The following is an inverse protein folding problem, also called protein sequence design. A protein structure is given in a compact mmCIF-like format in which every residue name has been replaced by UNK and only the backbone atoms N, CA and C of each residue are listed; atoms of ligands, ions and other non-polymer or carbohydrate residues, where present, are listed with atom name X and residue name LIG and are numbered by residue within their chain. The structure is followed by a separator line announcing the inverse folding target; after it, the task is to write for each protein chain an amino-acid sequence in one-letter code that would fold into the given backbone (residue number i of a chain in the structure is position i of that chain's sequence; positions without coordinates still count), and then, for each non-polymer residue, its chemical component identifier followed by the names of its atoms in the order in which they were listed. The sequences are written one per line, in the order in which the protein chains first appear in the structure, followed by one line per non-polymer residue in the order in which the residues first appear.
data_IF_579373663384
#
_entry.id   IF_579373663384
#
_cell.length_a   1.000
_cell.length_b   1.000
_cell.length_c   1.000
_cell.angle_alpha   90.00
_cell.angle_beta   90.00
_cell.angle_gamma   90.00
#
_symmetry.space_group_name_H-M   'P 1'
#
loop_
_entity.id
_entity.type
_entity.pdbx_description
1 polymer ?
#
# COMPACT_ATOMS: atom_id res chain seq x y z
N UNK A 1 14.63 -6.00 -29.11
CA UNK A 1 13.67 -6.99 -30.00
C UNK A 1 12.49 -6.95 -29.65
N UNK A 2 11.49 -7.75 -31.03
CA UNK A 2 10.39 -7.00 -31.14
C UNK A 2 9.36 -8.17 -30.60
N UNK A 3 8.69 -7.93 -29.07
CA UNK A 3 8.01 -9.46 -28.20
C UNK A 3 7.17 -9.64 -29.62
N UNK A 4 6.97 -10.99 -29.78
CA UNK A 4 5.96 -11.71 -29.80
C UNK A 4 4.68 -11.83 -29.29
N UNK A 5 4.65 -11.30 -27.81
CA UNK A 5 3.69 -11.38 -26.99
C UNK A 5 3.06 -12.69 -26.34
N UNK A 6 4.35 -13.29 -26.71
CA UNK A 6 4.06 -14.91 -26.22
C UNK A 6 4.08 -15.16 -24.84
N UNK A 7 3.60 -15.69 -23.85
CA UNK A 7 2.94 -16.24 -22.87
C UNK A 7 4.05 -17.17 -22.22
N UNK A 8 4.78 -17.48 -20.93
CA UNK A 8 5.18 -18.46 -20.41
C UNK A 8 4.57 -19.85 -21.35
N UNK A 9 3.37 -19.72 -20.38
CA UNK A 9 2.52 -21.67 -21.30
C UNK A 9 2.48 -21.81 -22.88
N UNK A 10 2.53 -20.70 -23.93
CA UNK A 10 2.89 -20.54 -25.18
C UNK A 10 4.28 -21.13 -25.36
N UNK A 11 5.53 -20.12 -24.70
CA UNK A 11 6.71 -20.60 -25.07
C UNK A 11 6.99 -22.63 -24.75
N UNK A 12 6.57 -22.69 -23.55
CA UNK A 12 6.30 -24.07 -22.82
C UNK A 12 5.62 -24.80 -23.97
N UNK A 13 4.38 -24.55 -24.41
CA UNK A 13 3.86 -25.74 -25.57
C UNK A 13 4.67 -25.60 -26.89
N UNK A 14 4.93 -24.42 -27.28
CA UNK A 14 5.96 -24.77 -28.53
C UNK A 14 7.40 -25.68 -28.33
N UNK A 15 7.88 -25.36 -26.92
CA UNK A 15 8.79 -25.97 -26.64
C UNK A 15 8.54 -28.02 -26.58
N UNK A 16 7.23 -27.87 -26.15
CA UNK A 16 6.46 -29.44 -26.13
C UNK A 16 6.77 -29.92 -27.36
N UNK A 17 5.74 -29.18 -28.02
CA UNK A 17 5.82 -29.57 -29.75
C UNK A 17 7.53 -29.64 -30.79
N UNK A 18 8.28 -29.07 -30.32
CA UNK A 18 9.60 -29.49 -30.63
C UNK A 18 10.08 -31.22 -29.81
N UNK A 19 10.19 -30.92 -28.90
CA UNK A 19 10.41 -31.95 -27.88
C UNK A 19 9.75 -33.53 -28.20
N UNK A 20 8.22 -33.11 -28.04
CA UNK A 20 7.27 -34.58 -28.52
C UNK A 20 6.77 -34.60 -29.80
N UNK A 21 6.86 -34.15 -30.73
CA UNK A 21 6.24 -33.69 -31.91
C UNK A 21 4.76 -33.33 -31.85
N UNK A 22 4.31 -33.11 -30.36
CA UNK A 22 2.93 -33.27 -29.96
C UNK A 22 2.37 -32.56 -28.80
N UNK A 23 1.18 -31.25 -28.43
CA UNK A 23 0.95 -30.81 -27.34
C UNK A 23 -0.39 -30.32 -27.31
N UNK A 24 -0.81 -30.99 -26.29
CA UNK A 24 -2.28 -31.12 -25.90
C UNK A 24 -2.71 -29.42 -25.25
N UNK A 25 -2.13 -28.51 -25.39
CA UNK A 25 -1.81 -27.29 -24.46
C UNK A 25 -2.86 -26.01 -25.61
N UNK A 26 -3.84 -25.56 -24.92
CA UNK A 26 -5.09 -24.99 -25.57
C UNK A 26 -4.09 -23.37 -25.99
N UNK A 27 -3.15 -23.18 -26.90
CA UNK A 27 -2.39 -22.28 -27.57
C UNK A 27 -2.73 -21.84 -28.68
N UNK A 28 -3.59 -22.23 -29.56
CA UNK A 28 -4.40 -21.97 -31.14
C UNK A 28 -4.62 -20.71 -31.10
N UNK A 29 -5.82 -19.90 -30.20
CA UNK A 29 -6.21 -18.63 -29.61
C UNK A 29 -4.85 -17.42 -30.00
N UNK A 30 -3.89 -18.06 -29.98
CA UNK A 30 -2.52 -16.90 -29.70
C UNK A 30 -2.69 -16.51 -31.57
N UNK A 31 -2.13 -15.17 -31.72
CA UNK A 31 -2.13 -14.64 -33.23
C UNK A 31 -1.08 -15.23 -33.57
N UNK A 32 0.46 -15.69 -32.81
CA UNK A 32 1.54 -16.38 -33.55
C UNK A 32 1.44 -17.62 -33.94
N UNK A 33 0.74 -17.91 -32.64
CA UNK A 33 0.22 -19.60 -33.28
C UNK A 33 -0.72 -19.89 -34.09
N UNK A 34 -1.49 -19.38 -34.14
CA UNK A 34 -2.64 -19.19 -35.90
C UNK A 34 -1.73 -18.91 -36.99
N UNK A 35 -0.49 -17.85 -37.11
CA UNK A 35 0.07 -17.66 -38.20
C UNK A 35 1.20 -18.91 -38.49
N UNK A 36 1.60 -19.89 -37.66
CA UNK A 36 2.32 -21.05 -37.36
C UNK A 36 1.39 -22.40 -38.43
N UNK A 37 -0.20 -22.16 -38.00
CA UNK A 37 -0.81 -23.30 -38.52
C UNK A 37 -1.18 -22.98 -39.85
N UNK A 38 -1.56 -21.77 -40.06
CA UNK A 38 -2.02 -21.18 -41.49
C UNK A 38 -1.43 -20.92 -42.61
N UNK A 39 -0.40 -19.76 -41.88
CA UNK A 39 0.35 -19.50 -43.39
C UNK A 39 1.43 -20.17 -43.58
N UNK A 40 2.61 -20.29 -41.89
CA UNK A 40 3.86 -21.10 -42.21
C UNK A 40 3.44 -22.61 -42.25
N UNK A 41 1.68 -22.82 -42.43
CA UNK A 41 2.02 -24.59 -42.18
C UNK A 41 2.83 -25.71 -41.62
N UNK A 42 3.54 -25.24 -40.70
CA UNK A 42 4.55 -25.37 -39.50
C UNK A 42 3.60 -26.84 -38.44
N UNK A 43 2.67 -26.72 -38.16
CA UNK A 43 2.02 -27.13 -37.26
C UNK A 43 0.15 -27.44 -37.68
N UNK A 44 -0.57 -28.32 -37.34
CA UNK A 44 -1.57 -28.60 -37.61
C UNK A 44 -2.37 -29.28 -36.33
N UNK A 45 -3.70 -29.47 -36.28
CA UNK A 45 -4.66 -30.05 -35.29
C UNK A 45 -4.01 -32.23 -35.77
N UNK A 46 -4.23 -32.86 -34.56
CA UNK A 46 -4.10 -34.10 -34.99
C UNK A 46 -5.13 -34.72 -35.89
N UNK A 47 -5.12 -35.64 -36.74
CA UNK A 47 -6.40 -35.78 -37.36
C UNK A 47 -6.92 -36.83 -36.66
N UNK A 48 -8.73 -36.74 -36.56
CA UNK A 48 -9.73 -36.93 -35.35
C UNK A 48 -9.67 -36.96 -33.95
N UNK A 49 -8.50 -35.62 -33.27
CA UNK A 49 -8.28 -35.37 -32.12
C UNK A 49 -8.51 -33.29 -32.04
N UNK A 50 -9.77 -33.08 -31.96
CA UNK A 50 -9.55 -31.90 -31.58
C UNK A 50 -8.84 -30.87 -30.78
N UNK A 51 -7.66 -31.52 -30.22
CA UNK A 51 -7.36 -31.26 -28.75
C UNK A 51 -5.28 -31.32 -29.04
N UNK A 52 -5.21 -32.11 -29.64
CA UNK A 52 -3.89 -32.28 -29.86
C UNK A 52 -3.16 -31.66 -31.00
N UNK A 53 -1.95 -30.48 -31.10
CA UNK A 53 -1.23 -30.10 -32.18
C UNK A 53 -0.26 -31.02 -32.24
N UNK A 54 -0.17 -31.30 -33.60
CA UNK A 54 1.21 -32.03 -33.99
C UNK A 54 1.91 -31.10 -34.74
N UNK A 55 3.16 -31.30 -34.65
CA UNK A 55 4.46 -30.70 -35.85
C UNK A 55 4.35 -31.32 -37.21
N UNK A 56 4.83 -30.57 -37.76
CA UNK A 56 5.04 -31.00 -39.30
C UNK A 56 6.44 -30.72 -39.28
N UNK A 57 6.79 -31.40 -40.79
CA UNK A 57 8.13 -31.18 -41.00
C UNK A 57 8.26 -29.32 -41.58
N UNK A 58 9.23 -29.02 -41.31
CA UNK A 58 10.44 -28.11 -41.11
C UNK A 58 9.82 -27.35 -40.03
N UNK A 59 8.67 -27.53 -39.08
CA UNK A 59 8.64 -27.31 -37.85
C UNK A 59 10.01 -26.94 -36.55
N UNK A 60 10.76 -28.47 -36.41
CA UNK A 60 12.11 -28.36 -36.46
C UNK A 60 12.87 -27.39 -36.16
N UNK A 61 13.58 -27.08 -37.25
CA UNK A 61 14.44 -26.12 -37.71
C UNK A 61 14.26 -24.90 -37.72
N UNK A 62 12.56 -24.71 -37.84
CA UNK A 62 11.90 -23.21 -37.53
C UNK A 62 12.10 -23.19 -36.25
N UNK A 63 11.68 -23.87 -35.02
CA UNK A 63 12.00 -23.56 -33.76
C UNK A 63 13.33 -23.49 -33.28
N UNK A 64 14.55 -24.42 -33.46
CA UNK A 64 15.96 -24.37 -33.40
C UNK A 64 16.05 -22.69 -33.86
N UNK A 65 15.68 -22.01 -35.00
CA UNK A 65 16.14 -21.09 -35.37
C UNK A 65 15.71 -19.71 -34.90
N UNK A 66 14.46 -19.45 -34.40
CA UNK A 66 13.56 -18.40 -34.01
C UNK A 66 12.94 -18.36 -32.29
N UNK A 67 12.95 -19.98 -31.84
CA UNK A 67 12.46 -19.85 -29.99
C UNK A 67 13.20 -20.37 -29.53
N UNK A 68 14.33 -21.15 -30.43
CA UNK A 68 14.69 -22.07 -28.86
C UNK A 68 15.85 -21.29 -27.98
N UNK A 69 16.85 -20.56 -28.45
CA UNK A 69 17.61 -19.36 -27.91
C UNK A 69 16.85 -18.28 -27.24
N UNK A 70 15.64 -18.43 -27.13
CA UNK A 70 14.67 -17.36 -26.48
C UNK A 70 13.97 -18.52 -25.15
N UNK A 71 13.58 -19.41 -25.55
CA UNK A 71 13.06 -20.40 -24.67
C UNK A 71 13.93 -21.11 -23.64
N UNK A 72 15.25 -21.21 -24.10
CA UNK A 72 16.22 -21.76 -23.52
C UNK A 72 16.45 -20.75 -22.10
N UNK A 73 17.37 -19.52 -22.85
CA UNK A 73 17.63 -18.23 -21.81
C UNK A 73 16.43 -18.43 -20.83
N UNK A 74 14.89 -18.18 -21.22
CA UNK A 74 13.84 -17.77 -19.83
C UNK A 74 13.73 -19.14 -18.98
N UNK A 75 13.96 -20.40 -19.13
CA UNK A 75 14.06 -21.87 -19.15
C UNK A 75 14.67 -21.52 -17.82
N UNK A 76 16.28 -21.35 -18.26
CA UNK A 76 17.07 -21.35 -17.61
C UNK A 76 17.08 -20.17 -16.61
N UNK A 77 16.67 -19.03 -16.80
CA UNK A 77 16.75 -18.07 -15.61
C UNK A 77 15.56 -18.25 -14.47
N UNK A 78 14.35 -18.60 -15.24
CA UNK A 78 13.27 -18.98 -14.10
C UNK A 78 14.02 -20.54 -13.22
N UNK A 79 14.61 -21.30 -13.45
CA UNK A 79 15.34 -22.32 -12.97
C UNK A 79 16.23 -21.50 -11.77
N UNK A 80 17.13 -21.24 -12.58
CA UNK A 80 18.36 -20.50 -11.51
C UNK A 80 17.37 -19.44 -10.70
N UNK A 81 16.29 -19.25 -10.63
CA UNK A 81 15.84 -17.94 -9.76
C UNK A 81 14.58 -19.02 -8.89
N UNK A 82 14.48 -20.27 -8.66
CA UNK A 82 13.56 -21.09 -8.17
C UNK A 82 12.09 -20.32 -8.43
N UNK A 83 12.21 -19.57 -10.01
CA UNK A 83 10.33 -19.21 -10.14
C UNK A 83 10.10 -20.63 -10.71
N UNK A 84 8.38 -20.35 -10.46
CA UNK A 84 7.36 -21.13 -10.64
C UNK A 84 7.70 -21.37 -12.06
N UNK A 85 8.15 -22.83 -12.57
CA UNK A 85 7.96 -22.84 -13.97
C UNK A 85 6.44 -23.47 -14.82
N UNK A 86 5.31 -23.33 -13.51
CA UNK A 86 4.25 -24.14 -14.06
C UNK A 86 3.70 -23.25 -14.96
N UNK A 87 2.25 -23.69 -15.98
CA UNK A 87 1.55 -22.94 -16.85
C UNK A 87 0.80 -22.18 -16.17
N UNK A 88 0.51 -22.00 -15.29
CA UNK A 88 -0.41 -20.73 -14.39
C UNK A 88 -0.06 -19.54 -14.30
N UNK A 89 1.34 -19.43 -14.87
CA UNK A 89 2.31 -18.20 -14.40
C UNK A 89 1.56 -17.44 -15.71
N UNK A 90 1.30 -16.45 -16.25
CA UNK A 90 0.64 -15.69 -17.42
C UNK A 90 1.96 -14.42 -17.77
N UNK A 91 3.51 -14.46 -17.16
CA UNK A 91 4.29 -13.49 -17.72
C UNK A 91 4.12 -13.74 -19.44
N UNK A 92 4.68 -12.46 -19.84
CA UNK A 92 4.59 -12.53 -21.19
C UNK A 92 6.17 -12.32 -21.70
N UNK A 93 6.55 -12.29 -22.72
CA UNK A 93 8.02 -11.96 -22.84
C UNK A 93 8.64 -10.97 -22.41
N UNK A 94 8.19 -9.81 -22.59
CA UNK A 94 8.48 -8.54 -22.01
C UNK A 94 8.79 -9.00 -20.69
N UNK A 95 7.85 -9.44 -19.87
CA UNK A 95 7.87 -9.59 -18.20
C UNK A 95 9.41 -10.41 -17.83
N UNK A 96 9.51 -11.59 -18.88
CA UNK A 96 10.45 -12.41 -18.86
C UNK A 96 12.10 -11.78 -18.71
N UNK A 97 11.63 -10.84 -19.95
CA UNK A 97 13.16 -9.72 -20.66
C UNK A 97 13.47 -8.70 -18.89
N UNK A 98 12.42 -7.96 -18.39
CA UNK A 98 12.50 -7.54 -17.55
C UNK A 98 13.00 -8.27 -16.16
N UNK A 99 12.61 -9.26 -15.91
CA UNK A 99 13.39 -10.29 -14.60
C UNK A 99 14.77 -10.44 -15.07
N UNK A 100 14.94 -10.97 -16.34
CA UNK A 100 16.20 -10.76 -16.65
C UNK A 100 17.02 -9.80 -16.33
N UNK A 101 16.44 -8.48 -16.77
CA UNK A 101 17.29 -7.00 -16.50
C UNK A 101 17.31 -6.99 -15.33
N UNK A 102 16.61 -7.09 -14.29
CA UNK A 102 16.27 -6.91 -13.10
C UNK A 102 17.21 -8.19 -12.34
N UNK A 103 17.43 -8.51 -12.28
CA UNK A 103 18.58 -9.71 -11.89
C UNK A 103 20.21 -9.22 -12.39
N UNK A 104 20.48 -9.45 -13.79
CA UNK A 104 21.61 -8.53 -14.17
C UNK A 104 22.08 -7.15 -13.54
N UNK A 105 21.26 -5.97 -13.38
CA UNK A 105 21.27 -5.11 -12.73
C UNK A 105 20.81 -4.85 -11.09
N UNK A 106 20.50 -5.89 -10.20
CA UNK A 106 19.95 -5.59 -8.99
C UNK A 106 21.24 -5.22 -8.20
N UNK A 107 22.38 -4.97 -7.85
CA UNK A 107 22.74 -3.74 -6.86
C UNK A 107 22.58 -2.12 -7.44
N UNK A 108 23.05 -2.05 -8.74
CA UNK A 108 22.25 -0.72 -9.04
C UNK A 108 20.71 -0.15 -9.14
N UNK A 109 19.99 -1.35 -9.26
CA UNK A 109 18.50 -0.75 -8.96
C UNK A 109 18.23 -1.15 -7.59
N UNK A 110 18.74 -1.70 -6.79
CA UNK A 110 18.60 -1.68 -5.55
C UNK A 110 18.93 -0.05 -4.47
N UNK A 111 20.14 0.40 -5.02
CA UNK A 111 20.74 1.62 -4.47
C UNK A 111 19.69 2.32 -5.17
N UNK A 112 18.88 2.40 -5.66
CA UNK A 112 18.32 3.46 -6.74
C UNK A 112 16.58 2.82 -6.36
N UNK A 113 16.44 2.31 -5.68
CA UNK A 113 15.21 1.91 -4.98
C UNK A 113 14.34 3.09 -4.78
N UNK A 114 13.29 3.59 -5.31
CA UNK A 114 12.46 4.57 -4.20
C UNK A 114 10.57 4.37 -4.67
N UNK A 115 9.85 4.58 -5.11
CA UNK A 115 8.21 4.09 -5.41
C UNK A 115 8.00 2.79 -6.21
N UNK A 116 7.73 2.38 -5.80
CA UNK A 116 6.93 1.13 -7.08
C UNK A 116 6.61 1.75 -8.41
N UNK A 117 6.12 2.75 -8.10
CA UNK A 117 5.21 3.28 -9.66
C UNK A 117 6.56 4.16 -10.26
N UNK A 118 7.65 4.47 -10.02
CA UNK A 118 8.80 5.10 -10.37
C UNK A 118 9.86 3.95 -10.90
N UNK A 119 10.06 2.84 -10.51
CA UNK A 119 10.52 1.27 -10.58
C UNK A 119 9.84 1.10 -11.64
N UNK A 120 8.37 0.94 -11.37
CA UNK A 120 7.42 0.34 -12.74
C UNK A 120 7.74 1.17 -13.85
N UNK A 121 7.86 2.09 -13.78
CA UNK A 121 8.09 3.41 -15.04
C UNK A 121 9.34 3.33 -15.95
N UNK A 122 10.63 3.06 -15.40
CA UNK A 122 11.92 2.86 -15.34
C UNK A 122 12.23 1.14 -15.79
N UNK A 123 11.25 0.20 -15.23
CA UNK A 123 11.65 -1.25 -15.92
C UNK A 123 10.44 -1.37 -16.93
N UNK A 124 9.17 -1.05 -16.73
CA UNK A 124 8.52 -1.66 -17.17
C UNK A 124 7.50 -0.52 -18.35
N UNK A 125 8.49 0.37 -18.81
CA UNK A 125 8.15 1.23 -19.81
C UNK A 125 6.68 1.01 -20.67
N UNK A 126 6.60 0.04 -21.43
CA UNK A 126 5.69 -0.41 -22.28
C UNK A 126 3.98 -0.99 -21.55
N UNK A 127 4.04 -1.07 -20.19
CA UNK A 127 3.49 -1.49 -19.62
C UNK A 127 2.38 -0.31 -18.52
N UNK A 128 3.34 0.99 -18.47
CA UNK A 128 3.25 1.82 -17.61
C UNK A 128 3.48 2.33 -16.11
N UNK A 129 3.31 3.02 -15.37
CA UNK A 129 4.10 3.34 -13.94
C UNK A 129 2.90 2.21 -13.21
N UNK A 130 1.74 2.43 -13.15
CA UNK A 130 0.87 1.67 -12.51
C UNK A 130 1.04 0.35 -12.78
N UNK A 131 1.45 -0.26 -13.32
CA UNK A 131 1.54 -1.83 -13.90
C UNK A 131 1.68 -2.70 -12.39
N UNK A 132 2.68 -2.54 -11.99
CA UNK A 132 3.37 -3.52 -10.69
C UNK A 132 2.23 -3.58 -9.44
N UNK A 133 1.53 -1.83 -9.48
CA UNK A 133 0.50 -2.12 -8.46
C UNK A 133 -0.97 -3.25 -8.64
N UNK A 134 -0.65 -3.10 -9.51
CA UNK A 134 -2.15 -4.46 -10.59
C UNK A 134 -1.51 -5.62 -10.40
N UNK A 135 0.01 -5.90 -10.66
CA UNK A 135 0.15 -7.44 -10.74
C UNK A 135 1.26 -7.26 -9.17
N UNK A 136 0.13 -8.10 -8.21
CA UNK A 136 1.15 -8.14 -6.89
C UNK A 136 1.73 -9.48 -6.97
N UNK A 137 1.82 -10.66 -8.13
CA UNK A 137 2.18 -11.70 -8.46
C UNK A 137 4.30 -11.14 -8.71
N UNK A 138 3.28 -10.58 -9.51
CA UNK A 138 5.16 -9.64 -10.59
C UNK A 138 5.89 -9.08 -9.55
N UNK A 139 5.25 -8.14 -8.74
CA UNK A 139 5.80 -7.53 -7.77
C UNK A 139 6.46 -8.58 -6.72
N UNK A 140 6.04 -9.59 -6.07
CA UNK A 140 6.22 -10.57 -5.54
C UNK A 140 7.95 -10.91 -5.77
N UNK A 141 7.50 -11.10 -7.29
CA UNK A 141 9.17 -12.18 -7.86
C UNK A 141 9.93 -10.95 -8.16
N UNK A 142 9.57 -9.63 -7.94
CA UNK A 142 10.87 -8.37 -8.29
C UNK A 142 11.14 -8.38 -6.81
N UNK A 143 10.21 -8.57 -5.83
CA UNK A 143 11.47 -8.80 -4.25
C UNK A 143 12.32 -9.82 -3.95
N UNK A 144 11.84 -10.60 -4.55
CA UNK A 144 12.94 -12.06 -4.63
C UNK A 144 14.11 -11.81 -5.28
N UNK A 145 14.23 -11.19 -6.70
CA UNK A 145 14.73 -10.94 -7.31
C UNK A 145 15.94 -9.75 -7.16
N UNK A 146 15.38 -8.72 -6.66
CA UNK A 146 15.83 -7.70 -5.60
C UNK A 146 16.96 -7.96 -4.17
N UNK A 147 15.70 -8.96 -3.58
CA UNK A 147 16.46 -9.32 -2.21
C UNK A 147 16.16 -7.77 -1.07
N UNK A 148 14.90 -7.59 -1.78
CA UNK A 148 13.98 -6.35 -0.37
C UNK A 148 12.74 -7.24 -0.34
N UNK A 149 12.13 -6.37 0.85
CA UNK A 149 10.48 -6.68 1.15
C UNK A 149 9.84 -6.14 1.06
N UNK A 150 10.56 -4.82 0.19
CA UNK A 150 9.54 -3.89 -0.35
C UNK A 150 10.07 -2.84 -0.69
N UNK A 151 9.48 -1.87 -1.44
CA UNK A 151 9.58 -0.58 -2.05
C UNK A 151 9.96 -0.03 -0.94
N UNK A 152 10.78 1.26 -0.75
CA UNK A 152 11.10 2.08 0.67
C UNK A 152 9.52 2.63 0.59
N UNK A 153 9.12 3.93 -0.61
CA UNK A 153 8.07 4.38 -1.01
C UNK A 153 6.75 3.52 -1.07
N UNK A 154 6.11 2.76 -0.11
CA UNK A 154 4.54 2.50 -0.12
C UNK A 154 3.99 4.24 -0.50
N UNK A 155 3.94 4.14 -1.72
CA UNK A 155 2.71 5.27 -2.32
C UNK A 155 3.34 7.06 -1.80
N UNK A 156 3.28 7.70 -2.21
CA UNK A 156 3.52 9.34 -1.37
C UNK A 156 2.48 10.29 -0.89
N UNK A 157 1.20 9.44 -1.20
CA UNK A 157 -0.07 9.50 -1.05
C UNK A 157 0.29 9.35 0.37
N UNK A 158 0.89 8.85 1.18
CA UNK A 158 1.61 8.73 2.77
C UNK A 158 1.92 9.66 2.76
N UNK A 159 1.01 10.73 3.14
CA UNK A 159 2.03 11.34 4.47
C UNK A 159 3.38 12.58 4.12
N UNK A 160 2.83 13.98 3.37
CA UNK A 160 3.69 15.16 2.95
C UNK A 160 2.55 16.28 3.23
N UNK A 161 1.16 15.55 2.61
CA UNK A 161 0.07 17.03 3.05
C UNK A 161 -0.77 17.00 4.16
N UNK A 162 -0.30 18.10 4.75
CA UNK A 162 -1.26 18.42 6.36
C UNK A 162 -2.47 19.52 5.63
N UNK A 163 -4.02 18.64 5.82
CA UNK A 163 -4.75 19.80 5.36
C UNK A 163 -4.95 20.90 6.39
N UNK A 164 -4.44 22.07 6.35
CA UNK A 164 -4.70 23.47 7.62
C UNK A 164 -6.14 24.12 7.23
N UNK A 165 -6.05 24.59 8.18
CA UNK A 165 -7.26 25.54 8.13
C UNK A 165 -6.42 26.88 9.38
N UNK A 166 -5.58 28.17 8.60
CA UNK A 166 -4.76 28.46 8.73
C UNK A 166 -5.73 30.01 9.45
N UNK A 167 -5.08 30.32 10.27
CA UNK A 167 -5.26 31.84 11.67
C UNK A 167 -4.47 32.56 11.13
N UNK A 168 -4.46 34.26 11.00
CA UNK A 168 -3.12 34.67 10.81
C UNK A 168 -2.33 34.65 11.94
N UNK A 169 -3.21 34.90 12.86
CA UNK A 169 -2.51 35.56 14.37
C UNK A 169 -3.04 34.17 15.10
N UNK A 170 -2.74 32.88 15.22
CA UNK A 170 -3.45 31.83 16.25
C UNK A 170 -2.05 31.68 17.43
N UNK A 171 -3.45 31.12 18.26
CA UNK A 171 -2.78 31.10 20.00
C UNK A 171 -2.89 29.52 20.00
N UNK A 172 -3.39 28.66 19.40
CA UNK A 172 -3.84 26.99 19.77
C UNK A 172 -3.48 26.32 17.89
N UNK A 173 -2.84 25.42 18.23
CA UNK A 173 -3.31 24.68 17.20
C UNK A 173 -4.09 23.57 17.62
N UNK A 174 -5.08 22.74 16.84
CA UNK A 174 -5.44 21.43 17.00
C UNK A 174 -5.48 20.77 15.71
N UNK A 175 -4.85 19.63 16.54
CA UNK A 175 -4.91 18.20 15.42
C UNK A 175 -5.90 17.85 15.55
N UNK A 176 -6.56 17.40 14.61
CA UNK A 176 -7.50 16.72 14.64
C UNK A 176 -7.71 15.44 13.37
N UNK A 177 -8.22 14.25 13.85
CA UNK A 177 -8.24 12.86 13.67
C UNK A 177 -8.78 12.89 12.31
N UNK A 178 -10.20 13.89 12.06
CA UNK A 178 -11.05 13.95 11.02
C UNK A 178 -11.43 15.02 10.42
N UNK A 179 -11.37 15.18 8.82
CA UNK A 179 -11.34 16.20 8.52
C UNK A 179 -13.25 16.84 8.73
N UNK A 180 -13.81 16.57 9.63
CA UNK A 180 -15.16 17.29 9.24
C UNK A 180 -15.01 18.72 10.43
N UNK A 181 -14.05 18.63 11.10
CA UNK A 181 -13.57 19.97 12.13
C UNK A 181 -12.83 21.02 11.09
N UNK A 182 -12.61 20.44 9.99
CA UNK A 182 -11.51 21.51 8.87
C UNK A 182 -12.77 21.84 8.12
N UNK A 183 -14.23 21.52 8.21
CA UNK A 183 -14.93 21.96 7.65
C UNK A 183 -15.81 22.65 8.49
N UNK A 184 -15.50 23.35 9.07
CA UNK A 184 -16.34 24.37 10.19
C UNK A 184 -15.25 25.94 10.24
N UNK A 185 -14.61 26.44 9.33
CA UNK A 185 -13.11 27.45 9.41
C UNK A 185 -13.58 28.68 9.82
N UNK A 186 -15.04 28.43 10.53
CA UNK A 186 -15.12 30.10 11.20
C UNK A 186 -15.05 29.83 12.62
N UNK A 187 -14.87 28.19 13.31
CA UNK A 187 -14.40 28.50 14.46
C UNK A 187 -13.13 28.87 14.63
N UNK A 188 -12.49 28.25 13.67
CA UNK A 188 -10.94 28.65 13.87
C UNK A 188 -10.34 30.54 13.43
N UNK A 189 -11.51 30.99 12.77
CA UNK A 189 -10.99 32.46 12.73
C UNK A 189 -11.74 33.40 14.21
N UNK A 190 -12.99 32.78 14.48
CA UNK A 190 -13.16 33.38 15.73
C UNK A 190 -12.74 33.36 16.84
N UNK A 191 -12.02 31.99 17.27
CA UNK A 191 -11.32 31.64 18.24
C UNK A 191 -9.91 31.94 18.22
N UNK A 192 -9.16 31.94 17.09
CA UNK A 192 -7.83 32.44 17.67
C UNK A 192 -7.37 30.77 16.71
N UNK A 193 -7.24 30.01 16.16
CA UNK A 193 -7.19 29.01 16.02
C UNK A 193 -6.48 28.12 14.64
N UNK A 194 -5.38 27.00 14.70
CA UNK A 194 -5.32 26.53 13.46
C UNK A 194 -5.87 25.12 13.23
N UNK A 195 -6.43 24.86 12.83
CA UNK A 195 -6.57 23.39 12.73
C UNK A 195 -6.53 22.61 11.60
N UNK A 196 -5.27 21.36 12.41
CA UNK A 196 -4.95 20.44 11.43
C UNK A 196 -5.42 19.23 11.59
N UNK A 197 -5.67 18.48 9.95
CA UNK A 197 -5.92 17.11 9.66
C UNK A 197 -4.35 16.71 9.57
N UNK A 198 -4.18 15.78 10.48
CA UNK A 198 -3.12 14.32 10.44
C UNK A 198 -4.01 13.37 10.58
N UNK A 199 -5.22 12.70 10.34
CA UNK A 199 -5.22 11.46 9.76
C UNK A 199 -4.77 10.76 10.84
N UNK A 200 -5.83 9.29 10.92
CA UNK A 200 -5.32 8.38 12.10
C UNK A 200 -4.00 7.81 12.09
N UNK A 201 -2.97 7.13 11.22
CA UNK A 201 -2.05 6.44 11.20
C UNK A 201 -0.58 7.86 10.99
N UNK A 202 -1.04 8.66 10.05
CA UNK A 202 0.04 9.47 9.84
C UNK A 202 0.46 10.53 10.35
N UNK A 203 1.44 10.04 11.88
CA UNK A 203 1.73 10.95 12.50
C UNK A 203 3.22 11.18 12.20
N UNK A 204 3.63 10.76 11.04
CA UNK A 204 5.38 11.10 10.77
C UNK A 204 4.97 12.51 10.05
N UNK A 205 4.08 13.07 9.51
CA UNK A 205 4.20 14.54 9.24
C UNK A 205 4.26 15.66 10.41
N UNK A 206 4.24 15.26 11.44
CA UNK A 206 4.34 16.08 12.39
C UNK A 206 5.90 16.16 13.11
N UNK A 207 6.80 15.31 12.47
CA UNK A 207 8.34 14.98 12.88
C UNK A 207 8.95 16.64 12.05
N UNK A 208 8.02 16.91 11.18
CA UNK A 208 8.49 17.86 10.17
C UNK A 208 7.83 19.70 10.30
N UNK A 209 7.76 19.30 11.69
CA UNK A 209 6.41 20.95 12.12
C UNK A 209 7.83 21.73 12.18
N UNK A 210 7.69 23.21 11.86
CA UNK A 210 8.32 24.24 11.79
C UNK A 210 8.13 24.87 13.31
N UNK A 211 10.27 25.40 13.71
CA UNK A 211 10.01 25.66 15.12
C UNK A 211 9.05 26.98 15.41
N UNK A 212 8.34 27.73 14.72
CA UNK A 212 7.86 29.17 14.78
C UNK A 212 6.23 28.23 15.74
N UNK A 213 5.86 27.37 14.60
CA UNK A 213 4.57 26.55 15.54
C UNK A 213 4.74 26.15 16.80
N UNK A 214 6.11 25.85 17.01
CA UNK A 214 6.30 24.75 18.32
C UNK A 214 5.95 25.87 19.59
N UNK A 215 5.94 27.08 19.01
CA UNK A 215 5.44 28.21 20.15
C UNK A 215 4.25 28.11 20.54
N UNK A 216 3.08 27.62 19.83
CA UNK A 216 1.91 27.42 19.95
C UNK A 216 1.41 26.33 20.82
N UNK A 217 0.20 27.20 21.74
CA UNK A 217 -0.21 25.33 22.42
C UNK A 217 -1.27 24.43 21.09
N UNK A 218 -0.29 23.41 21.43
CA UNK A 218 -0.96 22.33 20.48
C UNK A 218 -2.15 21.22 21.23
N UNK A 219 -2.83 21.05 21.05
CA UNK A 219 -3.73 20.19 21.53
C UNK A 219 -4.35 19.23 20.44
N UNK A 220 -4.97 17.78 20.88
CA UNK A 220 -5.63 16.33 19.51
C UNK A 220 -6.54 16.30 20.18
N UNK A 221 -7.26 16.36 19.53
CA UNK A 221 -8.79 15.72 19.47
C UNK A 221 -8.96 14.53 18.01
N UNK A 222 -9.44 13.91 18.59
CA UNK A 222 -9.78 12.15 18.15
C UNK A 222 -11.09 11.87 18.95
N UNK A 223 -11.31 10.22 18.33
CA UNK A 223 -11.92 9.41 19.08
C UNK A 223 -11.18 8.54 19.90
N UNK A 224 -11.89 8.84 21.01
CA UNK A 224 -11.73 8.17 22.53
C UNK A 224 -11.85 6.70 22.08
N UNK A 225 -11.47 6.35 21.54
CA UNK A 225 -11.35 4.26 21.23
C UNK A 225 -9.58 4.04 21.25
N UNK A 226 -9.51 2.71 21.24
CA UNK A 226 -8.06 2.07 21.60
C UNK A 226 -6.65 2.78 20.50
N UNK A 227 -7.31 3.09 19.01
CA UNK A 227 -6.84 3.32 18.14
C UNK A 227 -6.10 4.74 17.89
N UNK A 228 -7.33 5.73 18.20
CA UNK A 228 -7.09 7.59 18.90
C UNK A 228 -5.87 7.48 19.85
N UNK A 229 -6.35 6.72 20.92
CA UNK A 229 -5.47 6.76 22.20
C UNK A 229 -3.68 6.51 21.86
N UNK A 230 -3.90 5.43 21.02
CA UNK A 230 -2.54 4.95 20.40
C UNK A 230 -2.03 5.74 19.51
N UNK A 231 -2.71 6.72 18.82
CA UNK A 231 -1.87 8.11 18.04
C UNK A 231 -1.97 8.80 18.85
N UNK A 232 -2.41 8.94 20.08
CA UNK A 232 -2.01 10.23 20.74
C UNK A 232 -0.95 9.88 21.52
N UNK A 233 -0.83 8.67 21.60
CA UNK A 233 0.49 8.35 22.59
C UNK A 233 1.87 8.69 21.98
N UNK A 234 1.53 8.15 20.51
CA UNK A 234 2.65 8.28 19.40
C UNK A 234 3.25 9.78 19.26
N UNK A 235 1.90 10.82 19.31
CA UNK A 235 1.68 12.19 19.26
C UNK A 235 2.82 12.63 20.18
N UNK A 236 2.35 12.24 21.40
CA UNK A 236 3.10 12.88 22.53
C UNK A 236 4.15 12.19 22.53
N UNK A 237 5.03 11.58 21.84
CA UNK A 237 6.15 11.06 21.96
C UNK A 237 6.98 12.08 20.82
N UNK A 238 6.37 12.15 19.81
CA UNK A 238 7.15 12.82 18.53
C UNK A 238 7.11 14.29 19.16
N UNK A 239 6.47 15.41 19.78
CA UNK A 239 6.36 16.33 20.78
C UNK A 239 7.56 16.58 22.06
N UNK A 240 7.20 15.31 22.48
CA UNK A 240 8.15 15.42 23.59
C UNK A 240 9.52 15.52 22.79
N UNK A 241 9.84 14.47 21.78
CA UNK A 241 11.49 14.78 21.54
C UNK A 241 11.92 16.34 20.82
N UNK A 242 10.50 17.14 20.99
CA UNK A 242 11.17 18.46 20.53
C UNK A 242 10.80 19.25 21.51
N UNK A 243 10.87 18.24 22.77
CA UNK A 243 10.60 19.85 24.05
C UNK A 243 9.53 20.46 24.14
N UNK A 244 8.84 19.91 23.06
CA UNK A 244 6.84 20.27 23.13
C UNK A 244 6.31 19.32 24.31
N UNK A 245 5.12 19.74 25.08
CA UNK A 245 4.30 19.08 25.64
C UNK A 245 2.90 19.52 25.08
N UNK A 246 1.96 18.36 24.97
CA UNK A 246 0.82 18.11 24.26
C UNK A 246 -0.26 17.55 25.26
N UNK A 247 -1.17 18.49 24.79
CA UNK A 247 -2.43 17.51 25.44
C UNK A 247 -3.86 16.99 24.58
N UNK A 248 -4.35 15.91 25.25
CA UNK A 248 -5.78 15.63 24.29
C UNK A 248 -7.06 16.34 24.78
N UNK A 249 -7.81 16.58 24.04
CA UNK A 249 -9.35 16.98 24.15
C UNK A 249 -9.90 16.40 25.32
N UNK A 250 -10.43 16.59 26.41
CA UNK A 250 -11.12 15.77 27.35
C UNK A 250 -12.54 16.09 26.74
N UNK A 251 -13.39 15.40 26.72
CA UNK A 251 -15.11 14.96 26.64
C UNK A 251 -15.81 15.93 27.30
N UNK A 252 -16.80 16.67 26.96
CA UNK A 252 -17.20 17.46 28.45
C UNK A 252 -18.16 16.71 29.03
N UNK A 253 -18.77 15.47 28.26
CA UNK A 253 -19.69 14.59 28.80
C UNK A 253 -19.29 13.17 28.14
N UNK A 254 -19.74 12.24 28.86
CA UNK A 254 -19.31 10.85 28.64
C UNK A 254 -20.53 9.91 28.25
N UNK A 255 -21.67 10.86 28.37
CA UNK A 255 -23.30 10.39 28.05
C UNK A 255 -23.69 10.17 26.43
N UNK A 256 -22.48 10.78 25.61
CA UNK A 256 -22.35 10.27 24.03
C UNK A 256 -22.01 8.85 23.88
N UNK A 257 -21.01 8.06 24.81
CA UNK A 257 -20.82 7.21 24.46
C UNK A 257 -21.59 5.86 24.06
N UNK A 258 -20.75 5.47 22.58
CA UNK A 258 -21.34 4.42 21.86
C UNK A 258 -20.65 2.85 22.15
N UNK A 259 -21.42 1.88 22.71
CA UNK A 259 -20.98 0.99 22.51
C UNK A 259 -19.91 0.33 20.90
N UNK A 260 -18.47 -0.19 21.98
CA UNK A 260 -17.84 -0.82 20.41
C UNK A 260 -18.67 -2.16 19.32
N UNK A 261 -19.33 -1.94 19.81
CA UNK A 261 -20.19 -3.15 18.81
C UNK A 261 -21.17 -2.12 17.99
N UNK A 262 -20.74 -0.81 18.04
CA UNK A 262 -21.82 -0.11 16.38
C UNK A 262 -21.16 -0.42 15.46
N UNK A 263 -21.69 0.03 14.26
CA UNK A 263 -21.55 -0.76 12.98
C UNK A 263 -20.46 0.49 12.71
N UNK A 264 -19.47 -0.31 11.88
CA UNK A 264 -18.55 0.45 11.30
C UNK A 264 -17.10 0.88 12.02
N UNK A 265 -17.23 0.21 13.58
CA UNK A 265 -16.14 0.78 14.35
C UNK A 265 -15.60 -0.57 14.50
N UNK A 266 -14.29 -0.81 14.14
CA UNK A 266 -13.28 -2.03 14.26
C UNK A 266 -11.93 -1.57 15.24
N UNK A 267 -11.94 -0.61 16.54
CA UNK A 267 -11.11 -0.48 17.82
C UNK A 267 -11.70 -1.50 18.40
N UNK A 268 -10.95 -2.44 18.67
CA UNK A 268 -11.55 -3.18 20.22
C UNK A 268 -10.67 -3.09 21.34
N UNK A 269 -11.15 -2.54 22.76
CA UNK A 269 -10.25 -3.13 23.92
C UNK A 269 -9.87 -4.12 23.58
N UNK A 270 -8.83 -4.07 24.85
CA UNK A 270 -8.17 -5.73 25.09
C UNK A 270 -8.12 -5.72 26.31
N UNK A 271 -9.21 -6.53 26.52
CA UNK A 271 -9.74 -6.59 28.11
C UNK A 271 -8.02 -7.47 29.24
N UNK A 272 -7.49 -8.39 28.36
CA UNK A 272 -6.35 -8.90 28.60
C UNK A 272 -5.18 -8.17 28.82
N UNK A 273 -5.12 -7.14 28.47
CA UNK A 273 -4.24 -6.12 28.79
C UNK A 273 -4.47 -5.13 29.90
N UNK A 274 -3.25 -4.75 30.55
CA UNK A 274 -3.61 -3.55 31.34
C UNK A 274 -4.16 -1.97 30.89
N UNK A 275 -4.65 -1.27 31.10
CA UNK A 275 -5.48 -0.53 30.17
C UNK A 275 -5.29 -0.44 28.85
N UNK A 276 -5.75 -1.74 28.44
CA UNK A 276 -5.95 -2.74 27.00
C UNK A 276 -4.70 -1.94 26.03
N UNK A 277 -3.33 -2.24 26.76
CA UNK A 277 -1.66 -1.56 26.31
C UNK A 277 -1.32 -0.46 26.15
N UNK A 278 -1.93 0.57 26.70
CA UNK A 278 -1.77 1.87 26.62
C UNK A 278 -0.82 2.29 28.18
N UNK A 279 0.11 2.92 27.57
CA UNK A 279 1.29 3.70 28.40
C UNK A 279 0.37 4.46 29.17
N UNK A 280 0.30 4.17 30.79
CA UNK A 280 -0.51 5.25 31.49
C UNK A 280 0.08 6.49 31.88
N UNK A 281 1.45 6.18 31.91
CA UNK A 281 2.28 7.39 32.44
C UNK A 281 2.19 8.75 31.22
N UNK A 282 1.75 8.37 29.61
CA UNK A 282 1.42 9.10 28.61
C UNK A 282 -0.10 9.93 29.22
N UNK A 283 -0.96 9.70 29.91
CA UNK A 283 -2.34 10.31 30.27
C UNK A 283 -2.32 11.00 32.04
N UNK A 284 -3.18 11.96 31.78
CA UNK A 284 -2.85 12.89 33.22
C UNK A 284 -4.68 11.62 33.86
N UNK A 285 -4.78 12.47 35.19
CA UNK A 285 -4.99 11.39 36.20
C UNK A 285 -6.83 11.40 35.88
N UNK A 286 -7.17 12.45 34.92
CA UNK A 286 -8.85 12.31 34.28
C UNK A 286 -8.88 12.18 33.38
N UNK A 287 -7.79 11.69 32.47
CA UNK A 287 -8.02 11.00 31.21
C UNK A 287 -7.79 9.60 31.23
N UNK A 288 -6.78 9.13 32.11
CA UNK A 288 -6.95 7.76 32.63
C UNK A 288 -8.45 7.15 33.26
N UNK A 289 -8.99 8.04 34.13
CA UNK A 289 -10.56 7.68 34.78
C UNK A 289 -11.28 7.53 33.40
N UNK A 290 -11.20 8.51 32.70
CA UNK A 290 -12.38 8.29 31.18
C UNK A 290 -11.74 6.99 30.63
N UNK A 291 -10.16 6.75 30.67
CA UNK A 291 -10.25 5.74 29.57
C UNK A 291 -10.29 4.42 30.53
N UNK A 292 -10.15 4.63 31.48
CA UNK A 292 -10.51 3.26 32.77
C UNK A 292 -12.47 2.90 32.40
N UNK A 293 -13.27 3.95 32.86
CA UNK A 293 -14.71 3.97 32.69
C UNK A 293 -15.23 3.55 31.23
N UNK A 294 -14.39 3.98 30.13
CA UNK A 294 -15.11 3.60 28.73
C UNK A 294 -14.80 1.94 28.59
N UNK A 295 -13.23 1.31 29.20
CA UNK A 295 -13.08 -0.18 28.90
C UNK A 295 -14.05 -0.96 29.76
N UNK A 296 -14.04 -0.12 30.97
CA UNK A 296 -15.14 -1.00 31.86
C UNK A 296 -16.46 -1.00 31.21
N UNK A 297 -16.71 -0.23 30.44
CA UNK A 297 -18.01 -0.22 29.87
C UNK A 297 -18.45 -1.01 28.77
N UNK A 298 -17.36 -1.02 28.18
CA UNK A 298 -16.91 -1.58 26.48
C UNK A 298 -17.50 -0.27 25.86
N UNK A 299 -17.39 0.88 25.76
CA UNK A 299 -17.65 1.91 24.56
C UNK A 299 -16.57 2.81 24.57
N UNK A 300 -16.64 3.31 23.37
CA UNK A 300 -16.18 4.71 22.87
C UNK A 300 -16.59 5.81 22.63
N UNK A 301 -15.72 7.15 22.21
CA UNK A 301 -16.66 8.19 21.67
C UNK A 301 -16.08 8.57 20.67
N UNK A 302 -17.02 9.16 19.76
CA UNK A 302 -16.80 9.53 18.32
C UNK A 302 -15.94 10.77 18.43
N UNK A 303 -15.23 11.51 17.57
CA UNK A 303 -14.70 12.77 17.38
C UNK A 303 -15.50 13.71 17.00
N UNK A 304 -16.85 13.49 15.66
CA UNK A 304 -17.54 14.18 15.32
C UNK A 304 -18.87 13.79 16.51
N UNK A 305 -19.35 13.07 16.86
CA UNK A 305 -20.20 13.36 17.64
C UNK A 305 -20.02 14.78 18.40
N UNK A 306 -18.75 15.41 18.86
CA UNK A 306 -18.48 16.13 19.98
C UNK A 306 -18.07 17.50 19.55
N UNK A 307 -18.94 18.09 20.05
CA UNK A 307 -18.63 20.05 19.81
C UNK A 307 -17.80 20.25 19.91
N UNK A 308 -16.50 20.67 19.02
CA UNK A 308 -15.39 21.33 19.42
C UNK A 308 -14.71 22.37 20.12
N UNK A 309 -16.32 23.33 20.09
CA UNK A 309 -16.06 24.39 20.94
C UNK A 309 -16.36 24.32 22.58
N UNK A 310 -17.31 23.22 22.70
CA UNK A 310 -17.44 22.62 23.99
C UNK A 310 -16.24 21.79 24.77
N UNK A 311 -16.06 21.29 23.66
CA UNK A 311 -14.47 20.85 23.90
C UNK A 311 -13.21 21.66 24.58
N UNK A 312 -12.81 22.54 23.48
CA UNK A 312 -11.93 23.95 23.64
C UNK A 312 -11.85 24.27 25.44
N UNK A 313 -13.12 24.53 25.60
CA UNK A 313 -13.96 25.27 26.70
C UNK A 313 -13.82 25.00 27.86
N UNK A 314 -14.43 23.53 27.74
CA UNK A 314 -13.85 22.12 28.92
C UNK A 314 -13.14 22.23 29.51
N UNK A 315 -11.69 22.24 28.06
CA UNK A 315 -10.01 21.92 28.54
C UNK A 315 -9.78 23.22 28.86
N UNK A 316 -10.38 24.64 29.34
CA UNK A 316 -9.82 26.14 29.47
C UNK A 316 -9.17 26.41 28.45
N UNK A 317 -8.94 26.32 27.35
CA UNK A 317 -8.66 26.93 26.12
C UNK A 317 -9.26 27.88 25.30
N UNK A 318 -10.39 27.96 25.27
CA UNK A 318 -11.03 29.33 25.24
C UNK A 318 -12.05 29.94 26.08
N UNK A 319 -12.46 30.85 25.99
CA UNK A 319 -13.61 31.50 26.97
C UNK A 319 -14.82 32.14 26.04
N UNK A 320 -15.99 32.14 25.80
CA UNK A 320 -16.93 32.15 25.27
C UNK A 320 -17.44 33.28 25.72
#
# INVERSE_FOLDING_TARGET
MKHRNLKWPHLKALHELYENESTNARILEHPFVKNLKEDKRLIALKPGITRTLVAKPGYRAYYEQHLHNSYLRYYQFLTQHHLDLSARQQFDEFDLDAFIFIADNKEELRERLSTIRHFSSLVFREKGSKFLEKHPGICKIIYQLLEVQGFPDQDPKNNQWRFVVDHPNPRIIVLCENLANLKRPWIAREHQLELWYVGGNNTTILEQIGADKLTLSIVYCCDWDLAGLRIYCRIKQIFSSKGKSISILLPPDVGDAIPISSQDHNSLWLPELPLSGLDADVFTASELSLITQLIARNKWIEEESQDLLSLLQKNGLITI
#
